data_IF_032309023849
#
_entry.id   IF_032309023849
#
_cell.length_a   1.000
_cell.length_b   1.000
_cell.length_c   1.000
_cell.angle_alpha   90.00
_cell.angle_beta   90.00
_cell.angle_gamma   90.00
#
_symmetry.space_group_name_H-M   'P 1'
#
loop_
_entity.id
_entity.type
_entity.pdbx_description
1 polymer ?
#
# COMPACT_ATOMS: atom_id res chain seq x y z
N UNK A 1 -17.70 -13.59 -21.09
CA UNK A 1 -16.96 -14.33 -20.19
C UNK A 1 -15.63 -12.98 -19.94
N UNK A 2 -14.61 -13.22 -21.02
CA UNK A 2 -13.85 -12.46 -21.12
C UNK A 2 -13.80 -11.21 -19.74
N UNK A 3 -14.46 -9.91 -20.34
CA UNK A 3 -14.91 -8.85 -19.30
C UNK A 3 -15.13 -8.85 -18.10
N UNK A 4 -15.67 -10.24 -17.61
CA UNK A 4 -15.53 -10.56 -16.33
C UNK A 4 -14.80 -10.91 -15.99
N UNK A 5 -13.53 -11.79 -16.38
CA UNK A 5 -12.30 -12.42 -16.17
C UNK A 5 -11.29 -11.20 -15.97
N UNK A 6 -11.18 -10.40 -17.32
CA UNK A 6 -10.32 -8.95 -17.25
C UNK A 6 -10.21 -8.18 -15.65
N UNK A 7 -11.53 -8.19 -15.01
CA UNK A 7 -11.99 -7.76 -14.23
C UNK A 7 -11.63 -8.33 -12.49
N UNK A 8 -11.79 -9.53 -12.58
CA UNK A 8 -11.78 -10.48 -11.65
C UNK A 8 -10.53 -11.08 -11.56
N UNK A 9 -9.73 -11.25 -12.41
CA UNK A 9 -8.79 -12.02 -12.33
C UNK A 9 -7.59 -11.04 -11.24
N UNK A 10 -7.35 -10.04 -11.67
CA UNK A 10 -5.95 -9.11 -11.00
C UNK A 10 -6.46 -9.11 -9.34
N UNK A 11 -8.13 -9.21 -8.83
CA UNK A 11 -8.55 -9.02 -7.82
C UNK A 11 -7.96 -10.60 -7.27
N UNK A 12 -8.68 -11.60 -8.09
CA UNK A 12 -7.91 -13.19 -7.27
C UNK A 12 -6.58 -13.00 -7.17
N UNK A 13 -5.64 -12.90 -7.92
CA UNK A 13 -4.25 -12.63 -7.11
C UNK A 13 -3.76 -11.89 -6.46
N UNK A 14 -4.55 -10.97 -6.40
CA UNK A 14 -4.44 -9.95 -5.12
C UNK A 14 -4.96 -10.80 -3.97
N UNK A 15 -5.86 -11.52 -3.87
CA UNK A 15 -6.68 -12.81 -2.91
C UNK A 15 -5.86 -13.61 -2.79
N UNK A 16 -5.37 -14.18 -3.47
CA UNK A 16 -4.42 -15.13 -3.32
C UNK A 16 -2.93 -15.39 -2.46
N UNK A 17 -2.31 -13.86 -2.67
CA UNK A 17 -1.32 -12.91 -2.63
C UNK A 17 -1.36 -12.52 -1.03
N UNK A 18 -2.93 -11.79 -0.94
CA UNK A 18 -2.76 -11.73 0.42
C UNK A 18 -3.59 -12.98 1.67
N UNK A 19 -3.78 -14.02 0.81
CA UNK A 19 -4.23 -15.09 1.76
C UNK A 19 -2.89 -15.89 2.19
N UNK A 20 -1.91 -15.84 1.85
CA UNK A 20 -0.58 -16.26 2.22
C UNK A 20 0.03 -15.53 3.05
N UNK A 21 -0.14 -14.14 3.54
CA UNK A 21 0.51 -13.21 4.23
C UNK A 21 0.15 -13.79 5.69
N UNK A 22 1.40 -14.29 6.47
CA UNK A 22 1.04 -14.54 7.60
C UNK A 22 0.84 -13.49 8.84
N UNK A 23 1.39 -12.52 8.63
CA UNK A 23 0.95 -11.21 9.44
C UNK A 23 0.64 -10.38 9.18
N UNK A 24 -0.98 -9.80 9.16
CA UNK A 24 -1.56 -8.73 8.53
C UNK A 24 -1.32 -7.57 9.51
N UNK A 25 -1.05 -6.99 9.59
CA UNK A 25 -1.25 -5.70 10.57
C UNK A 25 -2.71 -4.66 9.99
N UNK A 26 -2.96 -4.21 11.19
CA UNK A 26 -3.94 -2.62 10.98
C UNK A 26 -3.36 -1.75 9.99
N UNK A 27 -1.63 -1.42 10.45
CA UNK A 27 -1.04 -0.64 8.99
C UNK A 27 -0.76 -1.17 7.90
N UNK A 28 -1.06 -1.76 7.84
CA UNK A 28 -0.92 -2.36 6.07
C UNK A 28 -2.67 -2.38 5.60
N UNK A 29 -3.86 -2.08 6.39
CA UNK A 29 -4.97 -1.98 5.91
C UNK A 29 -5.31 -0.58 4.48
N UNK A 30 -4.67 0.60 4.77
CA UNK A 30 -4.65 2.00 4.40
C UNK A 30 -4.17 1.99 3.13
N UNK A 31 -2.71 1.31 3.16
CA UNK A 31 -2.06 0.91 1.65
C UNK A 31 -2.42 -0.13 0.77
N UNK A 32 -3.17 -0.93 1.44
CA UNK A 32 -4.02 -1.99 0.77
C UNK A 32 -5.25 -1.34 0.08
N UNK A 33 -6.04 -0.56 0.50
CA UNK A 33 -7.10 -0.21 0.08
C UNK A 33 -6.77 0.99 -0.92
N UNK A 34 -5.77 1.62 -1.01
CA UNK A 34 -5.48 2.38 -1.70
C UNK A 34 -4.81 1.59 -3.05
N UNK A 35 -4.15 0.86 -2.70
CA UNK A 35 -3.77 -0.09 -4.27
C UNK A 35 -5.21 -0.59 -4.51
N UNK A 36 -5.44 -1.49 -3.91
CA UNK A 36 -7.00 -1.79 -4.70
C UNK A 36 -8.19 -0.49 -5.51
N UNK A 37 -7.96 0.51 -4.97
CA UNK A 37 -8.99 1.44 -5.70
C UNK A 37 -8.49 2.28 -6.27
N UNK A 38 -6.95 2.94 -6.18
CA UNK A 38 -6.25 3.40 -6.89
C UNK A 38 -5.49 3.22 -8.53
N UNK A 39 -5.04 1.21 -8.56
CA UNK A 39 -4.57 0.74 -9.26
C UNK A 39 -4.91 -0.53 -9.69
N UNK A 40 -5.67 -1.48 -8.76
CA UNK A 40 -6.10 -2.51 -9.62
C UNK A 40 -7.79 -2.53 -10.01
N UNK A 41 -8.64 -1.71 -9.41
CA UNK A 41 -9.83 -1.88 -9.56
C UNK A 41 -10.33 -0.05 -10.48
N UNK A 42 -9.50 0.65 -10.68
CA UNK A 42 -8.91 2.05 -11.43
C UNK A 42 -9.75 1.46 -12.89
N UNK A 43 -10.95 1.68 -13.41
CA UNK A 43 -11.01 1.74 -14.52
C UNK A 43 -9.99 1.92 -15.76
N UNK A 44 -9.39 0.94 -16.75
CA UNK A 44 -8.09 1.87 -18.22
C UNK A 44 -9.58 2.23 -19.15
N UNK A 45 -8.37 2.77 -20.19
CA UNK A 45 -9.05 3.09 -21.57
C UNK A 45 -9.83 1.88 -22.16
N UNK A 46 -8.48 1.11 -22.00
CA UNK A 46 -9.21 -0.28 -23.16
C UNK A 46 -10.61 -1.15 -21.74
N UNK A 47 -10.67 -0.97 -21.01
CA UNK A 47 -11.89 -1.34 -20.64
C UNK A 47 -13.24 -1.83 -21.35
N UNK A 48 -13.52 -2.93 -21.36
CA UNK A 48 -14.99 -2.62 -21.77
C UNK A 48 -16.32 -1.84 -20.97
N UNK A 49 -17.52 -1.50 -21.45
CA UNK A 49 -18.08 -0.67 -19.88
C UNK A 49 -18.68 -1.66 -18.88
N UNK A 50 -18.60 -3.18 -19.49
CA UNK A 50 -19.17 -3.96 -18.22
C UNK A 50 -17.79 -4.29 -17.45
N UNK A 51 -16.62 -4.09 -18.09
CA UNK A 51 -15.43 -4.02 -16.92
C UNK A 51 -15.28 -2.96 -16.03
N UNK A 52 -15.88 -1.88 -16.52
CA UNK A 52 -15.49 -0.75 -15.40
C UNK A 52 -16.44 -0.54 -14.75
N UNK A 53 -18.08 -0.92 -15.37
CA UNK A 53 -19.01 -0.50 -13.91
C UNK A 53 -18.72 -1.74 -13.33
N UNK A 54 -18.10 -3.01 -13.30
CA UNK A 54 -17.80 -3.96 -11.93
C UNK A 54 -16.61 -3.84 -11.46
N UNK A 55 -15.29 -3.14 -12.09
CA UNK A 55 -14.60 -2.34 -10.80
C UNK A 55 -14.86 -1.33 -10.01
N UNK A 56 -15.63 -0.55 -10.70
CA UNK A 56 -16.40 0.42 -9.92
C UNK A 56 -17.20 -0.10 -8.65
N UNK A 57 -18.57 -0.49 -8.95
CA UNK A 57 -18.78 -1.40 -7.94
C UNK A 57 -18.55 -2.25 -6.90
N UNK A 58 -17.32 -2.74 -7.33
CA UNK A 58 -16.32 -3.40 -6.58
C UNK A 58 -15.90 -2.24 -5.56
N UNK A 59 -15.28 -1.15 -6.33
CA UNK A 59 -14.83 0.02 -5.49
C UNK A 59 -15.39 0.39 -4.40
N UNK A 60 -16.66 0.51 -4.97
CA UNK A 60 -17.80 1.33 -4.34
C UNK A 60 -18.23 0.45 -2.89
N UNK A 61 -18.38 -1.06 -3.45
CA UNK A 61 -18.53 -1.36 -1.95
C UNK A 61 -17.21 -1.56 -0.73
N UNK A 62 -16.19 -1.25 -1.69
CA UNK A 62 -15.09 -1.30 -0.41
C UNK A 62 -14.64 0.09 0.40
N UNK A 63 -15.08 1.02 -0.24
CA UNK A 63 -15.36 2.76 0.09
C UNK A 63 -16.32 2.66 0.81
N UNK A 64 -17.37 2.09 0.78
CA UNK A 64 -18.36 2.07 1.44
C UNK A 64 -18.32 1.42 3.16
N UNK A 65 -17.43 0.19 2.75
CA UNK A 65 -17.23 -0.86 4.07
C UNK A 65 -16.23 0.51 5.04
N UNK A 66 -15.34 1.06 4.49
CA UNK A 66 -14.23 1.78 5.38
C UNK A 66 -14.78 3.61 5.44
N UNK A 67 -15.67 3.63 5.23
CA UNK A 67 -16.50 4.93 4.70
C UNK A 67 -16.17 6.20 6.20
N UNK A 68 -16.50 5.07 7.52
CA UNK A 68 -16.39 5.75 8.95
C UNK A 68 -15.54 6.75 9.04
N UNK A 69 -15.55 7.40 9.09
CA UNK A 69 -14.38 8.83 9.88
C UNK A 69 -13.34 8.31 10.38
N UNK A 70 -14.16 7.71 11.35
CA UNK A 70 -13.11 7.05 12.65
C UNK A 70 -12.47 5.70 12.31
N UNK A 71 -12.80 5.02 11.36
CA UNK A 71 -12.12 3.96 10.57
C UNK A 71 -10.88 4.91 10.01
N UNK A 72 -10.95 5.52 9.36
CA UNK A 72 -10.05 6.56 8.35
C UNK A 72 -9.03 6.96 8.94
N UNK A 73 -9.43 7.35 10.32
CA UNK A 73 -8.36 8.35 10.78
C UNK A 73 -7.67 7.00 11.58
N UNK A 74 -8.10 5.97 12.26
CA UNK A 74 -7.18 5.20 12.79
C UNK A 74 -6.09 4.06 11.81
N UNK A 75 -7.01 4.08 10.57
CA UNK A 75 -5.86 3.61 9.59
C UNK A 75 -5.12 4.14 8.92
N UNK A 76 -5.16 5.70 9.12
CA UNK A 76 -4.23 6.42 8.48
C UNK A 76 -3.02 6.87 10.04
N UNK A 77 -3.65 7.06 11.06
CA UNK A 77 -2.44 7.11 12.09
C UNK A 77 -1.69 5.77 12.25
N UNK A 78 -2.58 4.42 12.47
CA UNK A 78 -1.75 2.81 11.70
C UNK A 78 -0.98 3.29 11.05
N UNK A 79 -1.09 3.34 9.60
CA UNK A 79 -0.14 3.25 9.10
C UNK A 79 0.85 4.33 8.92
N UNK A 80 0.78 5.55 9.20
CA UNK A 80 1.90 6.90 8.94
C UNK A 80 2.61 6.39 10.22
N UNK A 81 2.52 5.71 11.47
CA UNK A 81 3.35 5.66 12.28
C UNK A 81 4.56 4.20 12.24
N UNK A 82 3.85 2.93 11.20
CA UNK A 82 4.67 1.71 10.57
C UNK A 82 5.62 2.81 9.47
N UNK A 83 7.04 2.12 10.20
CA UNK A 83 7.99 2.93 9.41
C UNK A 83 8.00 2.12 7.80
N UNK A 84 7.39 1.11 7.42
CA UNK A 84 6.94 0.08 6.35
C UNK A 84 6.71 0.97 5.45
N UNK A 85 5.85 2.28 5.54
CA UNK A 85 4.91 2.89 4.32
C UNK A 85 5.08 4.29 4.80
N UNK A 86 6.31 4.39 4.63
CA UNK A 86 6.89 6.03 4.35
C UNK A 86 6.34 7.07 3.31
N UNK A 87 5.42 6.72 2.68
CA UNK A 87 5.60 7.32 1.37
C UNK A 87 3.59 7.77 1.45
N UNK A 88 2.90 7.17 2.87
CA UNK A 88 1.35 7.17 2.85
C UNK A 88 1.10 8.91 3.06
N UNK A 89 0.49 9.22 2.58
CA UNK A 89 -0.06 10.56 2.60
C UNK A 89 -1.02 10.55 3.73
N UNK A 90 -0.98 11.04 4.30
CA UNK A 90 -2.57 11.29 5.49
C UNK A 90 -2.33 12.70 5.68
N UNK A 91 -3.79 13.12 5.94
CA UNK A 91 -4.59 14.84 6.05
C UNK A 91 -3.74 15.25 7.00
N UNK A 92 -3.67 16.43 7.08
CA UNK A 92 -2.95 17.66 8.43
C UNK A 92 -3.47 17.51 9.80
N UNK A 93 -5.05 17.23 9.45
CA UNK A 93 -5.33 17.16 10.66
C UNK A 93 -5.33 16.02 11.65
N UNK A 94 -5.42 14.76 11.14
CA UNK A 94 -4.84 13.88 11.53
C UNK A 94 -3.51 13.42 11.81
N UNK A 95 -2.11 13.96 11.33
CA UNK A 95 -0.84 13.86 11.85
C UNK A 95 -1.21 15.09 13.36
N UNK A 96 -1.58 16.54 13.29
CA UNK A 96 -2.12 17.06 14.23
C UNK A 96 -1.98 16.04 15.41
N UNK A 97 -3.79 15.73 15.33
CA UNK A 97 -4.29 14.66 15.83
C UNK A 97 -2.89 13.58 17.28
N UNK A 98 -2.39 13.03 15.98
CA UNK A 98 -1.36 12.28 16.39
C UNK A 98 0.26 12.54 17.32
N UNK A 99 0.51 13.92 17.07
CA UNK A 99 1.43 14.44 17.01
C UNK A 99 0.81 14.75 19.01
N UNK A 100 -0.05 15.65 19.19
CA UNK A 100 -0.25 15.53 20.05
C UNK A 100 -0.90 14.51 20.76
N UNK A 101 -1.78 13.84 20.37
CA UNK A 101 -1.50 12.59 21.35
C UNK A 101 0.16 11.84 21.81
N UNK A 102 1.18 11.92 21.14
CA UNK A 102 2.41 11.38 21.17
C UNK A 102 3.34 12.75 22.05
N UNK A 103 2.84 13.79 22.25
CA UNK A 103 3.61 14.33 23.50
C UNK A 103 2.45 14.44 24.85
N UNK A 104 1.25 13.78 24.61
CA UNK A 104 1.01 13.43 25.94
C UNK A 104 1.30 11.83 26.64
N UNK A 105 1.80 11.08 25.72
CA UNK A 105 2.18 9.94 26.39
C UNK A 105 3.29 9.99 27.31
N UNK A 106 3.15 9.08 28.57
CA UNK A 106 4.05 9.35 29.45
C UNK A 106 5.45 8.51 28.90
N UNK A 107 7.00 9.35 29.70
CA UNK A 107 8.12 8.75 29.26
C UNK A 107 8.20 7.65 29.82
N UNK A 108 7.82 6.42 30.55
CA UNK A 108 7.29 5.17 30.87
C UNK A 108 7.21 4.21 29.55
N UNK A 109 7.95 3.93 28.94
CA UNK A 109 8.15 2.69 28.56
C UNK A 109 9.41 3.00 27.18
N UNK A 110 10.29 3.11 27.55
CA UNK A 110 12.06 2.64 26.54
C UNK A 110 12.62 1.51 27.37
N UNK A 111 11.49 0.49 26.78
CA UNK A 111 12.03 -0.78 27.23
C UNK A 111 12.97 -1.71 25.67
N UNK A 112 14.50 -1.73 25.72
CA UNK A 112 14.69 -2.34 24.33
C UNK A 112 14.48 -3.41 24.46
N UNK A 113 13.39 -3.92 23.48
CA UNK A 113 13.06 -5.11 23.45
C UNK A 113 13.69 -6.12 22.50
N UNK A 114 15.03 -6.62 22.63
CA UNK A 114 15.93 -7.37 21.89
C UNK A 114 15.31 -8.01 20.98
N UNK A 115 15.23 -8.13 20.31
CA UNK A 115 14.48 -9.24 18.83
C UNK A 115 15.38 -10.59 18.82
N UNK A 116 15.33 -11.59 19.25
CA UNK A 116 15.71 -13.37 19.27
C UNK A 116 14.94 -13.24 17.60
N UNK A 117 15.93 -13.30 16.60
CA UNK A 117 15.89 -13.64 15.58
C UNK A 117 15.68 -15.51 15.16
N UNK A 118 15.02 -15.74 14.99
CA UNK A 118 15.16 -17.27 14.55
C UNK A 118 15.21 -17.40 13.23
N UNK A 119 16.35 -17.43 12.93
CA UNK A 119 16.83 -18.28 11.42
C UNK A 119 16.04 -20.13 11.21
N UNK A 120 15.01 -20.22 10.19
CA UNK A 120 14.75 -21.48 9.71
C UNK A 120 14.86 -21.52 8.29
N UNK A 121 15.79 -22.29 7.78
CA UNK A 121 16.15 -22.52 6.60
C UNK A 121 15.37 -23.54 6.47
N UNK A 122 14.31 -23.28 5.04
CA UNK A 122 13.18 -24.63 4.52
C UNK A 122 13.57 -24.08 3.01
N UNK A 123 13.50 -25.12 2.20
CA UNK A 123 14.14 -24.73 0.89
C UNK A 123 12.66 -24.12 -0.11
N UNK A 124 12.74 -23.03 -0.76
CA UNK A 124 12.32 -22.18 -1.14
C UNK A 124 11.59 -22.62 -2.52
N UNK A 125 9.82 -23.08 -2.35
CA UNK A 125 9.13 -22.88 -3.67
C UNK A 125 9.52 -21.71 -4.43
N UNK A 126 8.44 -21.96 -5.61
CA UNK A 126 8.94 -20.69 -6.45
C UNK A 126 8.00 -19.42 -5.52
N UNK A 127 9.20 -18.04 -6.22
CA UNK A 127 8.71 -16.73 -5.77
C UNK A 127 7.34 -16.29 -5.86
N UNK A 128 6.34 -16.51 -4.85
CA UNK A 128 4.85 -16.25 -4.88
C UNK A 128 5.18 -14.65 -4.15
N UNK A 129 4.51 -13.67 -4.92
CA UNK A 129 4.17 -12.20 -4.54
C UNK A 129 3.62 -12.71 -3.05
N UNK A 130 4.76 -11.39 -2.31
CA UNK A 130 3.94 -11.26 -1.08
C UNK A 130 3.21 -10.00 -1.13
N UNK A 131 2.85 -9.48 0.28
CA UNK A 131 1.90 -8.16 -0.01
C UNK A 131 3.25 -7.02 0.13
N UNK A 132 4.34 -7.16 0.30
CA UNK A 132 5.01 -6.16 0.46
C UNK A 132 5.65 -5.80 -1.15
N UNK A 133 5.59 -7.19 -1.94
CA UNK A 133 5.89 -6.76 -3.52
C UNK A 133 4.73 -6.16 -3.94
N UNK A 134 3.77 -6.25 -3.39
CA UNK A 134 2.67 -5.42 -4.34
C UNK A 134 2.57 -4.02 -3.95
N UNK A 135 3.05 -3.84 -3.06
CA UNK A 135 3.00 -2.43 -2.18
C UNK A 135 4.51 -1.61 -2.85
N UNK A 136 5.28 -2.47 -3.09
CA UNK A 136 6.48 -1.79 -3.63
C UNK A 136 6.64 -1.46 -5.02
N UNK A 137 5.74 -2.37 -6.10
CA UNK A 137 5.68 -2.23 -7.21
C UNK A 137 4.83 -0.68 -7.08
N UNK A 138 3.96 -0.37 -6.73
CA UNK A 138 3.50 1.24 -6.60
C UNK A 138 4.44 2.24 -6.76
N UNK A 139 5.49 2.14 -6.16
CA UNK A 139 6.82 2.77 -6.10
C UNK A 139 7.50 3.02 -7.49
N UNK A 140 7.66 1.82 -8.41
CA UNK A 140 8.22 1.68 -9.16
C UNK A 140 7.97 2.87 -11.02
N UNK A 141 6.68 3.30 -10.56
CA UNK A 141 5.93 4.36 -11.71
C UNK A 141 6.44 5.51 -11.49
N UNK A 142 7.76 5.82 -11.35
CA UNK A 142 8.57 7.22 -11.66
C UNK A 142 9.29 7.18 -13.19
N UNK A 143 9.00 7.77 -13.99
CA UNK A 143 9.82 8.10 -15.28
C UNK A 143 11.08 8.27 -15.24
N UNK A 144 12.20 7.98 -16.02
CA UNK A 144 13.62 8.43 -15.48
C UNK A 144 13.55 9.91 -16.08
N UNK A 145 13.75 11.01 -15.35
CA UNK A 145 14.04 11.96 -15.49
C UNK A 145 15.54 12.05 -16.24
N UNK A 146 16.21 12.59 -17.13
CA UNK A 146 16.97 12.46 -18.36
C UNK A 146 18.35 13.06 -17.51
N UNK A 147 19.34 12.38 -17.42
CA UNK A 147 20.52 13.59 -16.72
C UNK A 147 21.12 14.01 -17.32
N UNK A 148 20.98 15.48 -16.81
CA UNK A 148 21.70 16.73 -17.31
C UNK A 148 23.30 16.47 -17.78
N UNK A 149 23.84 16.48 -18.94
CA UNK A 149 25.08 16.30 -19.89
C UNK A 149 25.95 17.74 -19.32
N UNK A 150 26.63 17.29 -18.42
CA UNK A 150 27.95 18.11 -18.10
C UNK A 150 28.95 17.84 -19.49
N UNK A 151 28.80 19.30 -19.91
CA UNK A 151 30.19 19.71 -21.14
C UNK A 151 30.72 20.28 -19.91
N UNK A 152 31.94 19.66 -20.27
CA UNK A 152 33.17 20.71 -19.64
C UNK A 152 33.88 21.52 -21.16
N UNK A 153 33.60 22.33 -21.38
CA UNK A 153 34.88 22.56 -22.44
C UNK A 153 36.28 23.35 -21.81
N UNK A 154 36.92 22.80 -22.00
CA UNK A 154 38.21 23.18 -22.26
C UNK A 154 38.74 23.71 -23.36
N UNK A 155 39.69 24.71 -23.27
CA UNK A 155 40.52 25.28 -24.34
C UNK A 155 39.86 26.51 -25.24
N UNK A 156 40.30 27.71 -24.81
CA UNK A 156 41.55 28.63 -25.44
C UNK A 156 42.05 29.86 -24.95
#
# INVERSE_FOLDING_TARGET
MESVNAALKKVADFTDALSSEQAVTASSLKPVLQLITEDLLLPAEEDTQLTCRLKEKMSGVLMDKYSASSTQKILAKTAFVDPRYKDIDISDEVKDELMVEMMDLPEEQRNDGDGEGEDSSAPNPPKKMNLADLLEKKKGKTTPIPKRIRVDTEMS
#
